data_IF_119037031701
#
_entry.id   IF_119037031701
#
_cell.length_a   1.000
_cell.length_b   1.000
_cell.length_c   1.000
_cell.angle_alpha   90.00
_cell.angle_beta   90.00
_cell.angle_gamma   90.00
#
_symmetry.space_group_name_H-M   'P 1'
#
loop_
_entity.id
_entity.type
_entity.pdbx_description
1 polymer ?
#
# COMPACT_ATOMS: atom_id res chain seq x y z
N UNK A 1 2.46 11.24 46.90
CA UNK A 1 1.59 10.84 46.08
C UNK A 1 1.74 11.70 44.87
N UNK A 2 1.81 11.28 43.64
CA UNK A 2 2.21 11.90 42.40
C UNK A 2 0.74 11.77 41.41
N UNK A 3 0.32 13.24 41.31
CA UNK A 3 -1.18 13.14 40.70
C UNK A 3 -0.14 13.32 38.97
N UNK A 4 -0.70 11.97 38.61
CA UNK A 4 -0.14 12.04 37.13
C UNK A 4 -1.32 12.87 36.86
N UNK A 5 -1.04 13.56 36.09
CA UNK A 5 -1.94 14.52 35.64
C UNK A 5 -2.52 13.84 34.25
N UNK A 6 -3.84 13.19 33.91
CA UNK A 6 -4.42 13.09 32.64
C UNK A 6 -4.07 13.79 31.20
N UNK A 7 -4.11 15.08 31.75
CA UNK A 7 -4.11 15.79 30.71
C UNK A 7 -2.80 16.10 29.64
N UNK A 8 -1.42 15.60 30.69
CA UNK A 8 0.06 15.22 29.88
C UNK A 8 -0.49 14.10 28.55
N UNK A 9 -1.16 13.25 29.63
CA UNK A 9 -1.03 11.80 28.53
C UNK A 9 -2.20 12.76 27.36
N UNK A 10 -3.14 13.21 27.65
CA UNK A 10 -4.11 13.68 26.40
C UNK A 10 -3.26 14.92 24.89
N UNK A 11 -2.15 15.48 25.58
CA UNK A 11 -1.94 16.25 24.75
C UNK A 11 -0.51 15.31 24.08
N UNK A 12 0.21 14.30 25.07
CA UNK A 12 0.90 13.75 24.24
C UNK A 12 -0.07 12.77 22.83
N UNK A 13 -1.05 12.83 22.76
CA UNK A 13 -1.87 11.31 22.41
C UNK A 13 -2.37 12.28 20.90
N UNK A 14 -2.66 13.35 20.73
CA UNK A 14 -3.51 14.44 20.22
C UNK A 14 -1.98 15.83 19.41
N UNK A 15 -1.56 15.73 19.03
CA UNK A 15 -0.90 16.56 18.32
C UNK A 15 -1.47 17.74 17.38
N UNK A 16 -1.24 19.30 17.87
CA UNK A 16 -1.99 20.17 17.09
C UNK A 16 -2.42 19.96 15.69
N UNK A 17 -3.22 20.57 15.18
CA UNK A 17 -3.62 19.91 14.16
C UNK A 17 -3.22 20.42 12.79
N UNK A 18 -1.79 21.49 12.86
CA UNK A 18 -1.30 21.51 12.05
C UNK A 18 -0.46 20.61 11.36
N UNK A 19 0.22 19.75 12.49
CA UNK A 19 1.36 19.03 11.88
C UNK A 19 0.61 17.41 11.48
N UNK A 20 -0.33 17.31 12.20
CA UNK A 20 -1.01 16.41 11.62
C UNK A 20 -2.03 16.39 10.44
N UNK A 21 -2.25 17.66 9.70
CA UNK A 21 -2.62 18.09 8.46
C UNK A 21 -1.28 18.00 7.57
N UNK A 22 -0.31 18.02 7.62
CA UNK A 22 0.92 18.40 7.05
C UNK A 22 0.83 17.18 6.52
N UNK A 23 1.21 16.11 7.60
CA UNK A 23 1.29 14.25 7.15
C UNK A 23 0.06 13.57 6.88
N UNK A 24 -0.95 14.19 7.24
CA UNK A 24 -1.84 13.84 6.18
C UNK A 24 -2.09 13.71 4.91
N UNK A 25 -1.89 15.33 4.66
CA UNK A 25 -1.41 15.44 3.37
C UNK A 25 -0.30 14.71 2.19
N UNK A 26 0.78 14.60 3.01
CA UNK A 26 1.68 13.71 2.52
C UNK A 26 1.61 12.23 2.05
N UNK A 27 0.28 11.72 3.00
CA UNK A 27 -0.22 10.54 2.66
C UNK A 27 -1.15 10.28 1.71
N UNK A 28 -1.97 11.57 1.38
CA UNK A 28 -3.47 11.57 0.75
C UNK A 28 -2.23 11.90 -1.30
N UNK A 29 -1.70 12.16 -1.31
CA UNK A 29 -0.57 11.96 -2.24
C UNK A 29 -0.11 11.11 -2.59
N UNK A 30 -0.90 10.67 -4.25
CA UNK A 30 -0.84 9.28 -4.70
C UNK A 30 0.80 9.50 -5.37
N UNK A 31 1.90 9.89 -4.87
CA UNK A 31 3.55 9.64 -5.55
C UNK A 31 4.03 8.68 -4.46
N UNK A 32 4.79 8.19 -5.10
CA UNK A 32 5.14 6.70 -4.45
C UNK A 32 6.02 7.38 -2.93
N UNK A 33 6.89 8.60 -2.95
CA UNK A 33 7.48 9.06 -1.69
C UNK A 33 6.44 9.26 -0.32
N UNK A 34 5.10 9.25 -0.48
CA UNK A 34 4.20 10.03 0.52
C UNK A 34 4.46 9.32 2.27
N UNK A 35 4.75 7.58 1.74
CA UNK A 35 4.86 6.93 3.14
C UNK A 35 6.50 7.36 4.06
N UNK A 36 7.31 7.27 3.11
CA UNK A 36 8.78 7.82 3.80
C UNK A 36 8.89 9.38 4.23
N UNK A 37 8.24 9.93 3.10
CA UNK A 37 8.41 11.86 3.67
C UNK A 37 7.11 11.88 4.75
N UNK A 38 5.87 11.46 4.39
CA UNK A 38 5.23 11.37 6.19
C UNK A 38 5.56 10.94 7.63
N UNK A 39 5.97 9.90 7.18
CA UNK A 39 6.85 8.98 8.39
C UNK A 39 7.99 9.74 9.24
N UNK A 40 8.68 10.38 8.06
CA UNK A 40 9.93 11.57 8.73
C UNK A 40 9.69 12.44 9.32
N UNK A 41 8.33 13.39 8.64
CA UNK A 41 8.23 14.28 9.19
C UNK A 41 6.86 13.80 10.13
N UNK A 42 6.27 12.93 10.24
CA UNK A 42 5.52 12.53 11.69
C UNK A 42 6.64 12.28 13.01
N UNK A 43 7.90 11.57 12.16
CA UNK A 43 8.79 11.40 13.57
C UNK A 43 9.62 12.88 14.47
N UNK A 44 9.63 13.68 13.15
CA UNK A 44 10.40 15.40 13.40
C UNK A 44 8.95 16.26 14.31
N UNK A 45 8.10 16.13 14.13
CA UNK A 45 6.78 16.80 14.81
C UNK A 45 6.42 15.91 15.96
N UNK A 46 7.71 15.16 16.16
CA UNK A 46 6.92 14.24 18.01
C UNK A 46 5.49 13.51 17.86
N UNK A 47 5.09 13.28 15.96
CA UNK A 47 3.50 12.24 16.40
C UNK A 47 3.94 10.83 16.89
N UNK A 48 3.39 10.50 17.68
CA UNK A 48 3.29 9.10 17.93
C UNK A 48 2.74 8.03 16.98
N UNK A 49 3.63 7.10 16.47
CA UNK A 49 3.79 5.93 15.87
C UNK A 49 1.88 5.74 15.65
N UNK A 50 1.44 5.24 16.79
CA UNK A 50 0.10 4.97 16.44
C UNK A 50 -0.83 6.11 15.87
N UNK A 51 -0.68 7.34 16.04
CA UNK A 51 -1.54 8.44 15.30
C UNK A 51 -1.03 8.68 14.00
N UNK A 52 0.39 8.68 13.72
CA UNK A 52 0.74 8.24 12.68
C UNK A 52 0.20 7.40 11.07
N UNK A 53 0.40 6.24 12.07
CA UNK A 53 -0.90 4.93 11.17
C UNK A 53 -2.20 4.86 11.00
N UNK A 54 -2.71 5.64 12.55
CA UNK A 54 -4.04 6.24 11.80
C UNK A 54 -4.44 6.82 10.98
N UNK A 55 -3.78 8.13 11.40
CA UNK A 55 -3.47 9.06 9.50
C UNK A 55 -3.57 8.28 8.33
N UNK A 56 -2.64 7.08 8.28
CA UNK A 56 -2.62 6.41 7.12
C UNK A 56 -3.61 5.59 7.12
N UNK A 57 -3.95 4.87 7.63
CA UNK A 57 -5.34 4.77 7.53
C UNK A 57 -6.44 5.35 7.16
N UNK A 58 -7.00 6.59 7.79
CA UNK A 58 -7.67 7.40 7.43
C UNK A 58 -7.63 7.76 5.92
N UNK A 59 -5.83 7.94 5.86
CA UNK A 59 -5.74 8.52 3.97
C UNK A 59 -6.28 7.17 3.47
N UNK A 60 -6.00 6.35 3.49
CA UNK A 60 -6.60 5.45 2.56
C UNK A 60 -8.17 5.23 2.43
N UNK A 61 -8.89 5.35 3.65
CA UNK A 61 -10.60 5.25 3.83
C UNK A 61 -10.34 6.60 2.70
N UNK A 62 -10.02 7.32 3.05
CA UNK A 62 -10.71 8.95 2.40
C UNK A 62 -10.41 8.87 0.56
N UNK A 63 -9.26 7.78 0.39
CA UNK A 63 -8.81 7.46 -0.48
C UNK A 63 -9.62 6.71 -1.71
N UNK A 64 -9.92 5.19 -0.91
CA UNK A 64 -11.16 4.27 -1.18
C UNK A 64 -12.18 5.25 -1.67
N UNK A 65 -13.15 6.15 -0.75
CA UNK A 65 -14.06 6.77 -1.18
C UNK A 65 -14.16 7.71 -2.45
N UNK A 66 -12.54 8.33 -2.53
CA UNK A 66 -12.77 9.09 -3.52
C UNK A 66 -12.91 8.41 -5.41
N UNK A 67 -11.82 7.39 -5.01
CA UNK A 67 -11.08 6.41 -6.08
C UNK A 67 -12.47 5.48 -6.46
N UNK A 68 -13.06 4.81 -5.66
CA UNK A 68 -14.03 3.63 -5.84
C UNK A 68 -15.23 3.96 -7.44
N UNK A 69 -15.81 5.74 -7.06
CA UNK A 69 -16.45 6.32 -8.22
C UNK A 69 -15.95 6.19 -9.52
N UNK A 70 -14.48 6.94 -9.39
CA UNK A 70 -13.59 6.82 -10.80
C UNK A 70 -13.64 5.25 -11.10
N UNK A 71 -13.32 4.67 -10.37
CA UNK A 71 -13.12 2.93 -10.83
C UNK A 71 -14.36 2.94 -11.24
N UNK A 72 -15.37 2.72 -11.33
CA UNK A 72 -16.56 2.64 -11.33
C UNK A 72 -16.81 2.59 -12.75
N UNK A 73 -16.61 4.43 -13.20
CA UNK A 73 -16.84 5.39 -13.89
C UNK A 73 -16.29 4.33 -15.02
N UNK A 74 -14.55 4.55 -15.24
CA UNK A 74 -13.68 3.30 -15.85
C UNK A 74 -13.86 2.50 -16.28
N UNK A 75 -14.61 1.22 -15.13
CA UNK A 75 -15.10 0.16 -15.33
C UNK A 75 -16.33 -0.09 -16.39
N UNK A 76 -17.45 0.87 -15.82
CA UNK A 76 -18.25 1.17 -17.30
C UNK A 76 -18.22 1.74 -18.43
N UNK A 77 -17.01 2.49 -18.87
CA UNK A 77 -16.70 2.88 -20.14
C UNK A 77 -15.72 1.89 -20.68
N UNK A 78 -14.85 1.09 -20.14
CA UNK A 78 -14.44 0.24 -20.55
C UNK A 78 -15.12 -0.94 -20.73
N UNK A 79 -16.17 -1.11 -20.40
CA UNK A 79 -17.85 -1.77 -20.67
C UNK A 79 -17.98 -1.89 -22.01
N UNK A 80 -18.30 -0.74 -22.11
CA UNK A 80 -18.53 -0.49 -23.70
C UNK A 80 -18.02 -0.74 -24.67
N UNK A 81 -16.69 -1.02 -24.73
CA UNK A 81 -15.52 -1.33 -25.62
C UNK A 81 -15.26 -3.09 -25.82
N UNK A 82 -15.76 -3.18 -26.50
CA UNK A 82 -15.71 -4.99 -27.08
C UNK A 82 -14.27 -5.47 -26.87
N UNK A 83 -13.40 -5.00 -27.36
CA UNK A 83 -12.11 -5.01 -27.64
C UNK A 83 -11.36 -5.36 -25.66
N UNK A 84 -12.05 -4.11 -24.98
CA UNK A 84 -11.48 -4.31 -23.76
C UNK A 84 -12.03 -5.14 -22.93
N UNK A 85 -13.07 -5.05 -22.86
CA UNK A 85 -14.05 -6.77 -22.53
C UNK A 85 -13.22 -8.25 -22.21
N UNK A 86 -13.08 -8.12 -24.09
CA UNK A 86 -12.16 -9.34 -23.85
C UNK A 86 -11.05 -9.58 -23.96
N UNK A 87 -10.47 -8.24 -23.25
CA UNK A 87 -8.66 -8.15 -22.87
C UNK A 87 -8.76 -8.30 -21.44
N UNK A 88 -9.50 -7.78 -20.54
CA UNK A 88 -10.31 -7.82 -19.50
C UNK A 88 -10.82 -9.35 -18.81
N UNK A 89 -11.00 -10.08 -20.04
CA UNK A 89 -11.53 -12.04 -19.82
C UNK A 89 -10.29 -12.45 -19.87
N UNK A 90 -9.70 -12.01 -20.50
CA UNK A 90 -8.37 -12.99 -21.29
C UNK A 90 -7.22 -12.67 -19.77
N UNK A 91 -7.65 -11.52 -19.23
CA UNK A 91 -6.56 -11.69 -18.11
C UNK A 91 -7.08 -12.11 -16.77
N UNK A 92 -8.08 -12.03 -16.84
CA UNK A 92 -9.10 -12.95 -15.71
C UNK A 92 -8.88 -14.23 -15.89
N UNK A 93 -8.90 -14.59 -17.48
CA UNK A 93 -8.51 -15.91 -17.31
C UNK A 93 -7.32 -16.59 -17.09
N UNK A 94 -6.46 -15.61 -16.74
CA UNK A 94 -4.48 -15.88 -17.22
C UNK A 94 -4.45 -15.57 -16.25
N UNK A 95 -5.08 -14.55 -14.34
CA UNK A 95 -5.18 -14.70 -13.33
C UNK A 95 -5.78 -16.11 -12.65
N UNK A 96 -7.09 -16.45 -13.23
CA UNK A 96 -7.04 -17.80 -12.41
C UNK A 96 -6.25 -18.61 -12.94
N UNK A 97 -5.78 -18.82 -14.18
CA UNK A 97 -5.00 -19.94 -14.53
C UNK A 97 -3.94 -19.82 -13.80
N UNK A 98 -2.91 -18.63 -13.31
CA UNK A 98 -2.02 -18.70 -12.71
C UNK A 98 -2.36 -18.95 -11.30
N UNK A 99 -3.26 -18.61 -10.73
CA UNK A 99 -3.70 -18.76 -8.97
C UNK A 99 -4.10 -20.22 -8.60
N UNK A 100 -4.67 -20.98 -10.16
CA UNK A 100 -4.89 -22.28 -9.78
C UNK A 100 -3.06 -23.35 -9.64
N UNK A 101 -2.34 -22.59 -9.62
CA UNK A 101 -0.97 -23.25 -9.51
C UNK A 101 -0.74 -22.70 -7.86
N UNK A 102 -1.40 -22.31 -7.35
CA UNK A 102 -1.06 -21.63 -5.87
C UNK A 102 -2.61 -22.38 -4.70
N UNK A 103 -2.96 -23.27 -5.65
CA UNK A 103 -4.01 -24.19 -4.96
C UNK A 103 -5.20 -23.45 -3.94
N UNK A 104 -5.70 -22.46 -5.09
CA UNK A 104 -7.15 -21.92 -4.19
C UNK A 104 -8.10 -21.55 -5.14
N UNK A 105 -9.23 -22.42 -5.58
CA UNK A 105 -10.37 -21.34 -6.32
C UNK A 105 -10.87 -20.19 -5.63
N UNK A 106 -10.17 -18.78 -5.72
CA UNK A 106 -11.30 -17.79 -5.62
C UNK A 106 -10.17 -17.31 -4.44
N UNK A 107 -8.92 -16.44 -5.24
CA UNK A 107 -7.71 -16.07 -4.34
C UNK A 107 -8.44 -15.83 -3.09
N UNK A 108 -8.15 -16.21 -1.97
CA UNK A 108 -8.46 -16.44 -0.59
C UNK A 108 -8.09 -15.29 0.07
N UNK A 109 -8.54 -14.54 1.05
CA UNK A 109 -8.53 -13.02 1.51
C UNK A 109 -6.97 -12.99 1.67
N UNK A 110 -6.54 -13.99 2.47
CA UNK A 110 -4.65 -13.74 2.63
C UNK A 110 -3.68 -13.63 1.05
N UNK A 111 -4.24 -14.13 -0.13
CA UNK A 111 -3.98 -14.11 -1.54
C UNK A 111 -3.88 -12.70 -1.79
N UNK A 112 -5.06 -11.74 -1.32
CA UNK A 112 -5.31 -10.78 -1.87
C UNK A 112 -4.71 -9.55 -1.16
N UNK A 113 -4.72 -9.67 0.14
CA UNK A 113 -3.97 -9.31 1.31
C UNK A 113 -2.46 -9.10 0.76
N UNK A 114 -1.96 -10.27 0.03
CA UNK A 114 -0.71 -10.15 -0.41
C UNK A 114 -0.37 -9.57 -1.73
N UNK A 115 -1.26 -9.15 -2.60
CA UNK A 115 -1.52 -9.00 -4.12
C UNK A 115 -1.66 -6.78 -3.53
N UNK A 116 -2.28 -6.55 -2.96
CA UNK A 116 -2.27 -5.35 -2.36
C UNK A 116 -1.63 -4.65 -1.56
N UNK A 117 -0.73 -5.63 -0.57
CA UNK A 117 0.34 -5.46 0.14
C UNK A 117 2.15 -5.40 -1.23
N UNK A 118 1.74 -6.33 -2.04
CA UNK A 118 2.71 -6.23 -3.44
C UNK A 118 2.93 -5.14 -4.45
N UNK A 119 1.76 -4.67 -4.47
CA UNK A 119 1.63 -3.84 -5.60
C UNK A 119 0.89 -2.09 -5.15
N UNK A 120 -0.65 -2.12 -4.90
CA UNK A 120 -1.01 -0.97 -4.35
C UNK A 120 -2.49 -1.71 -3.64
N UNK A 121 -2.77 -0.64 -3.27
CA UNK A 121 -4.66 -0.84 -2.46
C UNK A 121 -5.43 -0.98 -4.06
N UNK A 122 -5.53 0.03 -4.90
CA UNK A 122 -6.17 -0.31 -6.19
C UNK A 122 -6.34 -1.28 -6.99
N UNK A 123 -5.24 -1.59 -7.27
CA UNK A 123 -4.95 -3.33 -7.63
C UNK A 123 -5.55 -4.38 -6.85
N UNK A 124 -5.35 -3.86 -5.28
CA UNK A 124 -5.74 -4.83 -4.41
C UNK A 124 -7.52 -5.00 -4.38
N UNK A 125 -7.84 -3.91 -4.45
CA UNK A 125 -9.36 -3.87 -4.49
C UNK A 125 -10.23 -4.14 -5.68
N UNK A 126 -9.38 -4.16 -6.90
CA UNK A 126 -9.86 -4.56 -8.50
C UNK A 126 -9.67 -6.09 -8.16
N UNK A 127 -8.72 -6.63 -7.75
CA UNK A 127 -8.10 -7.84 -7.64
C UNK A 127 -9.83 -8.71 -6.52
N UNK A 128 -9.89 -8.08 -5.72
CA UNK A 128 -10.59 -8.21 -4.71
C UNK A 128 -12.41 -8.74 -5.30
N UNK A 129 -12.45 -7.65 -6.18
CA UNK A 129 -13.75 -7.71 -6.60
C UNK A 129 -13.49 -8.82 -8.21
N UNK A 130 -12.31 -8.90 -8.66
CA UNK A 130 -13.02 -10.13 -9.88
C UNK A 130 -12.69 -11.81 -8.93
N UNK A 131 -12.08 -11.42 -7.58
CA UNK A 131 -12.39 -12.68 -7.08
C UNK A 131 -14.52 -12.72 -6.15
N UNK A 132 -14.93 -11.68 -6.31
CA UNK A 132 -16.41 -12.16 -6.07
C UNK A 132 -16.53 -11.39 -4.43
N UNK A 133 -15.82 -10.40 -3.98
CA UNK A 133 -15.78 -9.78 -3.39
C UNK A 133 -16.50 -8.44 -3.44
N UNK A 134 -17.63 -8.23 -2.20
CA UNK A 134 -18.52 -6.86 -2.15
C UNK A 134 -17.08 -5.71 -2.22
N UNK A 135 -17.95 -4.54 -2.20
CA UNK A 135 -17.91 -3.02 -1.61
C UNK A 135 -16.75 -3.21 -0.85
N UNK A 136 -17.44 -3.48 -0.17
CA UNK A 136 -16.56 -3.75 1.98
C UNK A 136 -15.16 -4.16 2.01
N UNK A 137 -16.14 -5.36 2.06
CA UNK A 137 -15.08 -6.63 1.90
C UNK A 137 -13.43 -6.41 1.04
N UNK A 138 -13.94 -6.04 0.21
CA UNK A 138 -12.70 -5.59 -1.15
C UNK A 138 -12.06 -4.69 -0.58
N UNK A 139 -12.36 -3.70 -0.18
CA UNK A 139 -11.97 -2.77 0.20
C UNK A 139 -10.78 -3.10 1.72
N UNK A 140 -11.96 -3.44 2.73
CA UNK A 140 -10.98 -4.01 3.81
C UNK A 140 -9.55 -4.81 3.84
N UNK A 141 -9.67 -5.81 2.89
CA UNK A 141 -8.67 -6.69 1.92
C UNK A 141 -7.84 -5.72 1.71
N UNK A 142 -8.14 -4.66 0.84
CA UNK A 142 -7.13 -3.74 -0.25
C UNK A 142 -6.03 -3.16 1.03
N UNK A 143 -7.16 -2.53 1.73
CA UNK A 143 -6.43 -1.36 3.06
C UNK A 143 -5.65 -2.31 4.19
N UNK A 144 -6.02 -3.35 4.43
CA UNK A 144 -5.25 -4.59 5.30
C UNK A 144 -3.79 -4.94 4.45
N UNK A 145 -3.89 -5.07 3.38
CA UNK A 145 -2.27 -5.16 2.60
C UNK A 145 -1.52 -4.03 2.52
N UNK A 146 -2.43 -3.15 2.35
CA UNK A 146 -1.65 -1.78 2.26
C UNK A 146 -0.83 -1.07 3.50
N UNK A 147 -1.78 -1.55 4.38
CA UNK A 147 -1.18 -0.97 6.14
C UNK A 147 -0.04 -1.93 6.32
N UNK A 148 0.31 -3.40 6.30
CA UNK A 148 1.40 -4.05 6.18
C UNK A 148 2.49 -3.27 5.33
N UNK A 149 1.99 -3.09 4.03
CA UNK A 149 3.06 -2.59 3.25
C UNK A 149 3.76 -1.56 4.06
N UNK A 150 2.81 0.05 4.45
CA UNK A 150 2.79 1.07 4.95
C UNK A 150 4.07 0.66 6.53
N UNK A 151 3.69 -0.32 6.97
CA UNK A 151 4.41 -0.76 8.39
C UNK A 151 5.89 -1.07 8.07
N UNK A 152 5.85 -1.83 6.78
CA UNK A 152 7.31 -2.57 6.56
C UNK A 152 7.85 -0.75 6.36
N UNK A 153 7.57 -0.30 5.38
CA UNK A 153 8.46 1.11 4.74
C UNK A 153 8.49 2.02 5.76
N UNK A 154 7.69 2.09 6.60
CA UNK A 154 7.68 3.12 7.85
C UNK A 154 9.25 2.95 8.92
N UNK A 155 8.84 0.90 9.14
CA UNK A 155 10.00 1.04 10.02
C UNK A 155 11.64 0.82 9.65
N UNK A 156 11.54 0.54 8.09
CA UNK A 156 12.42 0.21 7.40
C UNK A 156 13.09 1.62 7.16
N UNK A 157 12.57 2.83 6.97
CA UNK A 157 12.68 4.29 6.76
C UNK A 157 12.88 4.85 7.77
N UNK A 158 12.36 4.61 9.65
CA UNK A 158 12.61 5.18 10.61
C UNK A 158 14.36 4.24 11.06
N UNK A 159 14.58 3.02 10.58
CA UNK A 159 15.47 2.78 10.45
C UNK A 159 17.00 3.12 10.14
N UNK A 160 16.34 3.58 8.33
CA UNK A 160 17.63 4.01 7.84
C UNK A 160 17.96 5.18 8.50
N UNK A 161 16.71 6.35 8.55
CA UNK A 161 16.92 7.19 9.05
C UNK A 161 17.84 7.26 10.32
N UNK A 162 17.79 6.78 11.57
CA UNK A 162 18.45 6.34 12.17
C UNK A 162 20.15 6.42 12.18
N UNK A 163 20.35 5.37 11.10
CA UNK A 163 21.55 4.86 10.73
C UNK A 163 22.52 6.71 10.39
N UNK A 164 21.62 6.62 9.02
CA UNK A 164 22.02 7.70 7.79
C UNK A 164 21.98 9.60 9.19
N UNK A 165 20.97 9.46 9.86
CA UNK A 165 21.10 11.29 10.44
C UNK A 165 20.65 12.21 9.71
N UNK A 166 20.44 11.72 8.16
CA UNK A 166 19.71 13.03 7.45
C UNK A 166 18.32 12.47 6.61
N UNK A 167 17.23 12.89 7.00
CA UNK A 167 15.97 12.86 6.49
C UNK A 167 16.05 12.61 4.80
N UNK A 168 16.24 13.56 5.06
CA UNK A 168 16.81 14.25 2.87
C UNK A 168 16.93 13.09 2.32
N UNK A 169 18.78 12.80 2.79
CA UNK A 169 19.21 11.48 2.26
C UNK A 169 18.08 9.92 2.29
N UNK A 170 17.36 9.79 3.74
CA UNK A 170 16.92 8.48 3.63
C UNK A 170 15.83 8.50 2.72
N UNK A 171 14.92 9.35 2.45
CA UNK A 171 13.91 9.50 1.91
C UNK A 171 14.38 9.38 0.06
N UNK A 172 15.08 9.88 -0.32
CA UNK A 172 16.05 9.38 -1.60
C UNK A 172 16.15 8.28 -1.87
N UNK A 173 16.88 7.74 -0.88
CA UNK A 173 17.58 6.12 -0.73
C UNK A 173 16.11 5.20 -0.89
N UNK A 174 15.09 5.31 0.18
CA UNK A 174 13.93 4.80 -0.09
C UNK A 174 13.49 4.84 -0.77
N UNK A 175 13.00 6.06 -1.51
CA UNK A 175 11.94 6.30 -2.45
C UNK A 175 13.19 5.45 -4.08
N UNK A 176 14.40 5.74 -4.12
CA UNK A 176 15.16 4.51 -4.95
C UNK A 176 14.99 3.63 -5.26
N UNK A 177 15.33 2.90 -3.51
CA UNK A 177 14.82 1.53 -3.67
C UNK A 177 13.42 0.98 -4.06
N UNK A 178 12.38 1.70 -3.41
CA UNK A 178 11.13 1.09 -4.23
C UNK A 178 11.08 1.04 -5.86
N UNK A 179 11.81 2.06 -6.38
CA UNK A 179 12.38 1.16 -7.62
C UNK A 179 12.65 0.10 -8.27
N UNK A 180 13.76 0.59 -7.37
CA UNK A 180 15.09 -0.51 -8.11
C UNK A 180 15.39 -1.89 -7.98
N UNK A 181 14.41 -2.17 -6.27
CA UNK A 181 14.32 -3.55 -5.96
C UNK A 181 13.15 -4.40 -6.58
N UNK A 182 12.00 -4.09 -6.96
CA UNK A 182 11.45 -5.04 -8.10
C UNK A 182 11.78 -5.46 -9.35
N UNK A 183 12.69 -4.38 -9.88
CA UNK A 183 13.44 -4.50 -11.16
C UNK A 183 14.57 -5.55 -11.12
N UNK A 184 15.34 -5.26 -9.91
CA UNK A 184 16.53 -6.54 -9.25
C UNK A 184 16.05 -7.87 -9.13
N UNK A 185 14.93 -8.00 -8.68
CA UNK A 185 14.32 -9.42 -7.81
C UNK A 185 13.62 -9.55 -9.52
N UNK A 186 13.19 -8.97 -10.33
CA UNK A 186 12.62 -9.63 -11.11
C UNK A 186 13.58 -10.17 -12.19
N UNK A 187 14.80 -9.93 -12.74
CA UNK A 187 16.40 -10.05 -12.75
C UNK A 187 16.84 -11.45 -12.31
N UNK A 188 17.08 -11.42 -11.28
CA UNK A 188 17.78 -12.01 -9.98
C UNK A 188 16.83 -13.60 -10.40
N UNK A 189 14.83 -13.53 -10.38
CA UNK A 189 13.76 -14.54 -10.76
C UNK A 189 14.29 -15.48 -12.09
N UNK A 190 14.40 -14.20 -13.13
CA UNK A 190 14.58 -14.22 -14.84
C UNK A 190 15.99 -15.70 -14.84
N UNK A 191 16.90 -15.00 -13.98
CA UNK A 191 18.13 -15.55 -14.20
C UNK A 191 17.66 -17.30 -13.36
N UNK A 192 16.87 -17.42 -12.76
CA UNK A 192 16.78 -18.74 -11.79
C UNK A 192 16.20 -19.99 -12.13
N UNK A 193 15.11 -19.63 -13.87
CA UNK A 193 14.41 -20.12 -14.66
C UNK A 193 14.86 -20.68 -15.91
N UNK A 194 16.05 -20.26 -15.95
CA UNK A 194 17.28 -21.07 -17.22
C UNK A 194 16.90 -22.48 -16.35
N UNK A 195 16.40 -23.59 -17.34
CA UNK A 195 16.80 -25.26 -16.74
C UNK A 195 18.13 -24.75 -17.67
N UNK A 196 19.08 -25.96 -17.16
CA UNK A 196 19.72 -26.09 -18.09
C UNK A 196 18.95 -27.02 -19.47
N UNK A 197 19.04 -26.64 -20.29
CA UNK A 197 19.05 -27.44 -21.50
C UNK A 197 20.72 -27.67 -21.94
N UNK A 198 20.79 -28.57 -21.61
CA UNK A 198 22.07 -29.73 -22.13
C UNK A 198 21.59 -30.52 -23.18
N UNK A 199 21.83 -30.93 -24.05
CA UNK A 199 21.42 -31.75 -25.24
C UNK A 199 21.66 -33.20 -24.67
#
# INVERSE_FOLDING_TARGET
MTEISLSTYFHDLLPSLSPLLSVLKLFLLPVGGGIPAGVLLAKTEGIPWLVTSLLYLFSDIVLAIAFEPVLRLLALLCGKVSFLTRLAAMMKAATVRSAAHFGATGAGPLALIMIAFGVDPMTGRASALAAGHGFITGWAIAITGDMLYFGVIALTTLQLNAYIQNPNTTMLIVLGLMFILPMIIRRLRSKRLEPQSTP
#
